data_IF_485103095458
#
_entry.id   IF_485103095458
#
_cell.length_a   1.000
_cell.length_b   1.000
_cell.length_c   1.000
_cell.angle_alpha   90.00
_cell.angle_beta   90.00
_cell.angle_gamma   90.00
#
_symmetry.space_group_name_H-M   'P 1'
#
loop_
_entity.id
_entity.type
_entity.pdbx_description
1 polymer ?
#
# COMPACT_ATOMS: atom_id res chain seq x y z
N UNK A 1 11.72 5.42 5.67
CA UNK A 1 12.26 5.99 4.96
C UNK A 1 11.65 6.34 3.74
N UNK A 2 10.71 7.68 3.07
CA UNK A 2 10.40 7.72 1.90
C UNK A 2 11.24 8.52 1.12
N UNK A 3 11.73 8.40 -0.29
CA UNK A 3 12.90 9.46 -1.16
C UNK A 3 11.22 9.91 -1.69
N UNK A 4 11.80 10.95 -1.55
CA UNK A 4 11.08 11.84 -2.61
C UNK A 4 11.77 12.98 -3.79
N UNK A 5 12.00 12.22 -5.38
CA UNK A 5 12.49 13.30 -5.94
C UNK A 5 12.02 13.16 -7.56
N UNK A 6 11.29 14.54 -8.36
CA UNK A 6 10.29 15.00 -8.46
C UNK A 6 10.18 14.13 -9.85
N UNK A 7 10.76 13.17 -10.63
CA UNK A 7 10.69 12.05 -11.85
C UNK A 7 10.45 10.87 -11.52
N UNK A 8 10.68 10.07 -10.40
CA UNK A 8 11.73 8.97 -9.82
C UNK A 8 9.43 8.32 -9.07
N UNK A 9 9.85 6.70 -9.52
CA UNK A 9 8.79 6.15 -8.99
C UNK A 9 8.77 6.13 -7.50
N UNK A 10 7.96 6.67 -7.03
CA UNK A 10 7.57 6.80 -5.19
C UNK A 10 7.09 5.72 -5.33
N UNK A 11 8.24 4.90 -4.10
CA UNK A 11 7.80 3.93 -3.48
C UNK A 11 8.42 3.28 -2.24
N UNK A 12 7.47 2.73 -1.49
CA UNK A 12 7.97 2.18 0.00
C UNK A 12 8.19 0.73 0.65
N UNK A 13 8.37 0.56 1.51
CA UNK A 13 8.53 -0.63 2.32
C UNK A 13 7.69 -0.36 3.76
N UNK A 14 7.15 -0.88 4.49
CA UNK A 14 6.53 -0.79 5.40
C UNK A 14 5.78 -2.37 5.96
N UNK A 15 6.71 -2.80 7.43
CA UNK A 15 5.68 -3.56 8.16
C UNK A 15 4.63 -2.67 8.85
N UNK A 16 3.67 -3.88 8.93
CA UNK A 16 2.44 -3.29 9.19
C UNK A 16 1.96 -4.40 10.64
N UNK A 17 2.84 -5.03 11.12
CA UNK A 17 2.66 -5.80 12.25
C UNK A 17 1.11 -6.41 12.60
N UNK A 18 0.50 -6.65 11.72
CA UNK A 18 -0.51 -6.91 11.94
C UNK A 18 -1.50 -6.02 12.76
N UNK A 19 -1.48 -4.82 12.41
CA UNK A 19 -1.77 -3.78 13.02
C UNK A 19 -3.49 -2.86 12.40
N UNK A 20 -4.20 -3.29 12.67
CA UNK A 20 -5.78 -3.01 12.21
C UNK A 20 -5.15 -1.16 11.73
N UNK A 21 -4.61 -0.44 12.67
CA UNK A 21 -4.89 0.97 12.46
C UNK A 21 -3.95 1.50 11.50
N UNK A 22 -2.81 0.28 11.13
CA UNK A 22 -1.59 0.65 10.42
C UNK A 22 -1.99 0.61 9.38
N UNK A 23 -3.08 -0.22 8.54
CA UNK A 23 -3.43 -0.58 7.56
C UNK A 23 -4.37 0.82 6.72
N UNK A 24 -5.12 1.13 8.34
CA UNK A 24 -6.15 2.50 7.75
C UNK A 24 -5.05 3.58 7.61
N UNK A 25 -4.45 4.19 8.19
CA UNK A 25 -3.22 5.30 8.50
C UNK A 25 -2.13 5.14 6.89
N UNK A 26 -2.34 3.90 6.91
CA UNK A 26 -1.01 3.74 5.21
C UNK A 26 -1.88 4.08 4.47
N UNK A 27 -3.02 3.48 4.24
CA UNK A 27 -4.17 3.64 2.96
C UNK A 27 -3.86 5.68 2.71
N UNK A 28 -4.76 6.20 4.08
CA UNK A 28 -4.41 7.54 4.19
C UNK A 28 -3.08 8.62 3.13
N UNK A 29 -2.10 7.73 4.16
CA UNK A 29 -0.86 8.14 3.55
C UNK A 29 -0.11 7.70 2.22
N UNK A 30 -0.69 7.01 1.81
CA UNK A 30 -0.58 6.18 0.51
C UNK A 30 -0.94 7.12 -0.80
N UNK A 31 -2.42 8.33 0.01
CA UNK A 31 -2.95 9.18 -1.35
C UNK A 31 -2.27 10.58 -0.91
N UNK A 32 -1.80 10.73 0.60
CA UNK A 32 -1.80 12.05 0.84
C UNK A 32 -0.39 12.45 0.24
N UNK A 33 0.71 11.14 0.27
CA UNK A 33 2.04 11.34 -0.31
C UNK A 33 2.22 11.36 -1.70
N UNK A 34 1.60 10.26 -2.29
CA UNK A 34 0.89 9.89 -3.83
C UNK A 34 2.17 9.35 -3.84
N UNK A 35 2.19 7.88 -3.31
CA UNK A 35 2.95 6.70 -3.88
C UNK A 35 2.38 6.25 -5.34
N UNK A 36 3.39 5.56 -5.72
CA UNK A 36 3.06 4.64 -7.11
C UNK A 36 3.03 3.35 -6.32
N UNK A 37 3.76 3.04 -5.84
CA UNK A 37 3.85 1.48 -5.52
C UNK A 37 4.73 1.48 -3.47
N UNK A 38 4.05 0.62 -2.94
CA UNK A 38 4.20 0.39 -1.43
C UNK A 38 3.91 -1.44 -1.33
N UNK A 39 5.15 -2.23 -0.81
CA UNK A 39 5.18 -3.07 -0.55
C UNK A 39 5.04 -3.17 1.36
N UNK A 40 4.09 -4.02 1.32
CA UNK A 40 3.74 -4.63 2.93
C UNK A 40 3.90 -5.79 3.43
N UNK A 41 4.14 -5.85 4.50
CA UNK A 41 4.55 -7.15 5.42
C UNK A 41 4.17 -7.18 6.79
N UNK A 42 3.06 -8.39 7.23
CA UNK A 42 2.24 -8.77 7.87
C UNK A 42 0.83 -7.59 8.10
N UNK A 43 0.09 -7.28 7.40
CA UNK A 43 -1.04 -6.86 7.22
C UNK A 43 -2.13 -7.18 7.98
N UNK A 44 -2.79 -6.38 8.76
CA UNK A 44 -4.16 -7.12 9.17
C UNK A 44 -4.69 -7.61 8.42
N UNK A 45 -5.37 -8.91 8.70
CA UNK A 45 -6.01 -10.12 8.13
C UNK A 45 -7.31 -10.56 9.31
N UNK A 46 -8.41 -10.23 8.67
CA UNK A 46 -9.71 -10.56 8.88
C UNK A 46 -10.99 -11.18 8.47
N UNK A 47 -11.62 -12.45 8.86
CA UNK A 47 -12.10 -13.29 7.94
C UNK A 47 -11.76 -13.66 6.61
N UNK A 48 -10.71 -14.31 6.68
CA UNK A 48 -9.96 -14.75 5.47
C UNK A 48 -9.41 -13.55 4.40
N UNK A 49 -9.31 -12.37 4.62
CA UNK A 49 -9.20 -11.71 3.99
C UNK A 49 -8.41 -10.61 4.31
N UNK A 50 -7.20 -9.44 3.52
CA UNK A 50 -6.70 -8.49 3.95
C UNK A 50 -7.72 -7.69 3.96
N UNK A 51 -8.14 -6.67 4.99
CA UNK A 51 -9.29 -5.61 5.32
C UNK A 51 -8.70 -4.01 5.57
N UNK A 52 -9.60 -2.94 5.62
CA UNK A 52 -9.04 -1.80 6.04
C UNK A 52 -8.57 -0.55 5.32
N UNK A 53 -8.10 -1.61 3.96
CA UNK A 53 -7.32 -0.60 2.75
C UNK A 53 -9.09 0.06 1.77
N UNK A 54 -8.78 1.09 1.74
CA UNK A 54 -10.08 1.95 0.74
C UNK A 54 -10.26 1.66 -0.40
N UNK A 55 -11.47 1.44 -1.10
CA UNK A 55 -11.47 1.02 -2.68
C UNK A 55 -10.69 1.72 -3.75
N UNK A 56 -9.87 2.43 -3.62
CA UNK A 56 -9.05 3.12 -4.51
C UNK A 56 -7.73 2.59 -5.06
N UNK A 57 -7.16 1.82 -3.67
CA UNK A 57 -5.96 1.62 -4.01
C UNK A 57 -6.07 -0.41 -4.76
N UNK A 58 -5.21 -0.77 -5.60
CA UNK A 58 -5.58 -1.80 -5.92
C UNK A 58 -4.13 -2.52 -4.92
N UNK A 59 -4.83 -3.62 -4.43
CA UNK A 59 -4.14 -4.67 -3.67
C UNK A 59 -3.91 -6.21 -4.39
N UNK A 60 -2.33 -6.35 -4.14
CA UNK A 60 -2.04 -7.89 -4.47
C UNK A 60 -0.89 -8.06 -3.25
N UNK A 61 -1.63 -9.47 -2.61
CA UNK A 61 -1.51 -10.29 -1.77
C UNK A 61 -1.11 -11.66 -2.02
N UNK A 62 -0.14 -11.84 -1.10
CA UNK A 62 0.35 -13.87 -1.55
C UNK A 62 0.00 -14.20 -0.12
N UNK A 63 -0.86 -14.83 0.29
CA UNK A 63 -1.43 -15.79 1.10
C UNK A 63 -0.11 -16.83 1.16
N UNK A 64 0.69 -16.71 1.83
CA UNK A 64 1.89 -17.40 2.34
C UNK A 64 2.39 -16.47 3.56
N UNK A 65 2.83 -17.42 4.24
CA UNK A 65 3.24 -17.17 5.73
C UNK A 65 4.73 -16.33 5.81
N UNK A 66 5.49 -15.19 6.47
CA UNK A 66 4.52 -14.29 6.57
C UNK A 66 3.76 -13.42 5.60
N UNK A 67 2.21 -12.96 5.69
CA UNK A 67 2.02 -12.33 4.24
C UNK A 67 2.36 -11.31 3.97
N UNK A 68 2.30 -11.37 2.74
CA UNK A 68 3.30 -10.30 2.11
C UNK A 68 2.39 -9.47 0.89
N UNK A 69 2.16 -8.58 0.86
CA UNK A 69 1.92 -7.62 -0.63
C UNK A 69 2.01 -6.71 -1.22
N UNK A 70 1.78 -6.32 -2.55
CA UNK A 70 1.81 -4.90 -2.86
C UNK A 70 0.72 -3.78 -2.81
N UNK A 71 0.60 -2.96 -2.31
CA UNK A 71 -0.36 -1.77 -2.86
C UNK A 71 0.16 -0.98 -4.04
N UNK A 72 -0.71 -0.88 -5.26
CA UNK A 72 -0.35 0.18 -6.21
C UNK A 72 -1.38 1.03 -6.43
N UNK A 73 -0.81 2.61 -6.67
CA UNK A 73 -1.89 3.54 -7.28
C UNK A 73 -2.49 3.23 -8.40
N UNK A 74 -3.87 3.39 -8.36
CA UNK A 74 -4.71 3.55 -9.77
C UNK A 74 -4.86 5.31 -9.98
N UNK A 75 -3.57 6.05 -9.97
CA UNK A 75 -3.52 7.07 -11.07
C UNK A 75 -3.39 6.89 -12.73
N UNK A 76 -4.54 7.11 -13.49
CA UNK A 76 -4.42 6.71 -14.86
C UNK A 76 -3.07 7.63 -15.00
N UNK A 77 -1.74 6.82 -15.55
CA UNK A 77 -1.10 7.19 -16.23
C UNK A 77 -1.45 6.64 -17.64
N UNK A 78 -2.68 7.65 -17.85
CA UNK A 78 -3.53 7.99 -19.13
C UNK A 78 -4.34 9.01 -19.84
N UNK A 79 -4.17 10.00 -18.90
CA UNK A 79 -3.50 11.62 -19.31
C UNK A 79 -2.83 12.48 -18.68
N UNK A 80 -1.91 13.08 -19.12
CA UNK A 80 -1.19 13.91 -18.96
C UNK A 80 0.29 13.81 -17.68
N UNK A 81 1.13 13.50 -18.41
CA UNK A 81 2.49 13.67 -18.47
C UNK A 81 2.64 13.44 -20.21
#
# INVERSE_FOLDING_TARGET
MAFRNNSFLSCGHLNLNHCRRANVQLAQDFIRFNYDIVSVNDPYFWESKVTEFPTGIRKYFYDYKPLAGFLISVVLYLWVR
#
